data_IF_909870707613
#
_entry.id   IF_909870707613
#
_cell.length_a   1.000
_cell.length_b   1.000
_cell.length_c   1.000
_cell.angle_alpha   90.00
_cell.angle_beta   90.00
_cell.angle_gamma   90.00
#
_symmetry.space_group_name_H-M   'P 1'
#
loop_
_entity.id
_entity.type
_entity.pdbx_description
1 polymer ?
#
# COMPACT_ATOMS: atom_id res chain seq x y z
N UNK A 1 15.21 -21.03 32.19
CA UNK A 1 13.85 -20.31 31.69
C UNK A 1 13.65 -19.30 32.47
N UNK A 2 13.57 -18.09 32.36
CA UNK A 2 12.56 -17.54 33.44
C UNK A 2 11.94 -16.45 32.95
N UNK A 3 10.61 -16.60 33.43
CA UNK A 3 9.67 -15.61 32.95
C UNK A 3 9.36 -13.96 33.34
N UNK A 4 10.02 -13.12 32.39
CA UNK A 4 9.42 -11.40 32.99
C UNK A 4 7.91 -11.51 32.72
N UNK A 5 7.51 -10.85 34.59
CA UNK A 5 6.70 -9.69 34.34
C UNK A 5 6.17 -8.65 35.03
N UNK A 6 5.29 -7.94 34.73
CA UNK A 6 4.85 -6.73 34.82
C UNK A 6 4.30 -6.56 36.25
N UNK A 7 4.16 -5.58 36.25
CA UNK A 7 3.67 -4.83 38.21
C UNK A 7 2.46 -5.58 38.32
N UNK A 8 1.68 -6.09 37.27
CA UNK A 8 0.25 -6.81 37.33
C UNK A 8 0.58 -8.23 36.88
N UNK A 9 1.60 -8.52 37.02
CA UNK A 9 1.95 -10.14 36.80
C UNK A 9 1.48 -10.76 35.79
N UNK A 10 1.14 -9.71 34.68
CA UNK A 10 1.41 -10.30 32.86
C UNK A 10 2.49 -10.67 32.37
N UNK A 11 2.67 -11.48 31.61
CA UNK A 11 4.30 -12.38 31.14
C UNK A 11 4.44 -11.07 30.17
N UNK A 12 5.38 -10.22 30.24
CA UNK A 12 6.12 -9.20 29.20
C UNK A 12 7.69 -9.69 28.38
N UNK A 13 8.03 -11.20 28.70
CA UNK A 13 8.71 -11.75 28.17
C UNK A 13 9.34 -13.11 28.78
N UNK A 14 9.85 -13.75 27.84
CA UNK A 14 10.72 -15.13 28.52
C UNK A 14 11.86 -15.04 28.11
N UNK A 15 13.68 -15.16 28.67
CA UNK A 15 14.39 -15.28 28.76
C UNK A 15 14.25 -16.86 28.71
N UNK A 16 15.29 -17.49 27.66
CA UNK A 16 15.67 -18.71 27.16
C UNK A 16 17.08 -18.44 26.53
N UNK A 17 18.18 -19.04 27.57
CA UNK A 17 19.76 -19.51 27.14
C UNK A 17 19.97 -18.28 26.34
N UNK A 18 19.88 -16.93 27.27
CA UNK A 18 20.14 -15.47 27.02
C UNK A 18 19.69 -14.98 25.63
N UNK A 19 18.40 -15.41 25.26
CA UNK A 19 17.75 -14.88 24.25
C UNK A 19 16.39 -14.28 24.99
N UNK A 20 16.11 -13.56 24.63
CA UNK A 20 14.91 -12.46 25.00
C UNK A 20 13.38 -12.39 23.60
N UNK A 21 12.83 -13.16 24.26
CA UNK A 21 11.57 -13.62 23.45
C UNK A 21 10.34 -12.78 24.03
N UNK A 22 10.03 -12.23 23.50
CA UNK A 22 9.27 -11.08 23.33
C UNK A 22 7.69 -11.46 22.58
N UNK A 23 6.49 -11.40 23.68
CA UNK A 23 5.28 -11.53 23.17
C UNK A 23 5.05 -10.77 21.71
N UNK A 24 4.89 -11.49 20.61
CA UNK A 24 4.38 -11.02 19.31
C UNK A 24 3.33 -9.70 19.38
N UNK A 25 3.62 -8.90 18.91
CA UNK A 25 2.24 -8.35 18.81
C UNK A 25 1.22 -8.90 17.39
N UNK A 26 -0.02 -8.36 17.72
CA UNK A 26 -1.10 -9.33 16.80
C UNK A 26 -0.71 -8.29 15.06
N UNK A 27 -0.21 -7.51 14.77
CA UNK A 27 0.48 -7.05 13.68
C UNK A 27 1.78 -7.73 13.01
N UNK A 28 2.11 -8.71 13.78
CA UNK A 28 3.52 -9.43 13.79
C UNK A 28 3.40 -10.87 13.56
N UNK A 29 1.87 -11.52 13.78
CA UNK A 29 1.36 -13.33 13.84
C UNK A 29 1.57 -13.42 12.66
N UNK A 30 1.97 -14.57 12.36
CA UNK A 30 1.92 -15.10 11.45
C UNK A 30 0.60 -14.99 10.10
N UNK A 31 -0.48 -15.29 11.15
CA UNK A 31 -1.22 -14.46 10.05
C UNK A 31 -1.34 -13.67 9.87
N UNK A 32 -1.57 -12.59 10.26
CA UNK A 32 -2.00 -11.12 9.81
C UNK A 32 -0.79 -10.64 8.92
N UNK A 33 0.31 -11.51 8.85
CA UNK A 33 1.27 -11.97 8.07
C UNK A 33 0.99 -12.13 6.81
N UNK A 34 0.54 -13.18 6.95
CA UNK A 34 -0.08 -14.12 5.18
C UNK A 34 -1.32 -13.16 4.69
N UNK A 35 -2.12 -12.91 5.98
CA UNK A 35 -3.20 -12.21 5.35
C UNK A 35 -2.98 -10.82 4.41
N UNK A 36 -2.58 -10.24 5.03
CA UNK A 36 -1.79 -8.85 4.24
C UNK A 36 -1.08 -8.87 3.15
N UNK A 37 0.19 -10.49 3.09
CA UNK A 37 1.05 -10.73 1.92
C UNK A 37 -0.19 -11.22 0.62
N UNK A 38 -1.32 -11.81 0.73
CA UNK A 38 -2.36 -12.64 0.05
C UNK A 38 -2.89 -10.96 -0.54
N UNK A 39 -3.39 -9.85 0.60
CA UNK A 39 -4.19 -8.74 0.19
C UNK A 39 -3.25 -8.17 -0.96
N UNK A 40 -2.12 -7.87 -0.29
CA UNK A 40 -0.86 -7.08 -1.49
C UNK A 40 -1.05 -8.04 -2.38
N UNK A 41 -1.01 -9.08 -3.08
CA UNK A 41 -0.95 -9.44 -4.33
C UNK A 41 -2.25 -9.22 -5.06
N UNK A 42 -3.17 -9.52 -3.98
CA UNK A 42 -4.95 -9.40 -4.77
C UNK A 42 -4.70 -7.51 -5.06
N UNK A 43 -4.03 -7.07 -4.78
CA UNK A 43 -3.60 -5.14 -4.69
C UNK A 43 -2.78 -5.23 -6.36
N UNK A 44 -1.40 -5.97 -6.03
CA UNK A 44 -1.35 -5.96 -7.31
C UNK A 44 -1.65 -6.08 -8.54
N UNK A 45 -2.29 -7.03 -8.61
CA UNK A 45 -3.50 -7.93 -9.72
C UNK A 45 -4.54 -6.93 -9.87
N UNK A 46 -5.02 -6.52 -9.43
CA UNK A 46 -6.15 -5.31 -8.98
C UNK A 46 -5.46 -4.10 -9.89
N UNK A 47 -4.54 -3.74 -9.05
CA UNK A 47 -3.70 -1.91 -9.95
C UNK A 47 -3.36 -2.16 -11.46
N UNK A 48 -2.46 -3.34 -11.96
CA UNK A 48 -1.94 -4.01 -12.88
C UNK A 48 -3.61 -4.03 -13.81
N UNK A 49 -4.58 -4.94 -13.59
CA UNK A 49 -6.07 -5.04 -13.76
C UNK A 49 -6.48 -3.24 -14.38
N UNK A 50 -6.64 -2.73 -13.15
CA UNK A 50 -7.70 -1.45 -13.22
C UNK A 50 -6.99 -0.52 -14.30
N UNK A 51 -5.23 -0.68 -13.88
CA UNK A 51 -4.58 0.44 -15.11
C UNK A 51 -4.63 -0.14 -16.61
N UNK A 52 -4.83 -1.40 -16.67
CA UNK A 52 -4.63 -1.94 -18.15
C UNK A 52 -6.14 -1.51 -18.79
N UNK A 53 -7.21 -1.13 -17.70
CA UNK A 53 -8.42 -1.24 -18.31
C UNK A 53 -8.80 -0.01 -18.68
N UNK A 54 -8.32 1.00 -17.80
CA UNK A 54 -8.32 2.39 -18.12
C UNK A 54 -7.55 3.11 -18.79
N UNK A 55 -6.30 2.26 -19.33
CA UNK A 55 -5.58 2.32 -20.75
C UNK A 55 -5.97 1.83 -21.98
N UNK A 56 -6.99 1.20 -21.97
CA UNK A 56 -8.01 0.50 -22.65
C UNK A 56 -8.81 1.57 -22.99
N UNK A 57 -9.74 1.80 -21.98
CA UNK A 57 -10.46 3.42 -22.41
C UNK A 57 -10.18 4.64 -22.77
N UNK A 58 -9.04 4.60 -21.98
CA UNK A 58 -8.76 6.16 -22.73
C UNK A 58 -7.66 6.21 -24.32
N UNK A 59 -7.35 4.51 -24.69
CA UNK A 59 -7.34 4.19 -26.34
C UNK A 59 -8.68 4.51 -26.73
N UNK A 60 -9.60 4.07 -26.87
CA UNK A 60 -11.09 4.20 -27.64
C UNK A 60 -11.56 5.08 -27.26
N UNK A 61 -11.51 6.28 -26.30
CA UNK A 61 -11.97 7.17 -26.41
C UNK A 61 -11.14 8.88 -26.65
N UNK A 62 -9.97 8.48 -27.50
CA UNK A 62 -8.41 9.10 -27.93
C UNK A 62 -9.02 10.51 -27.72
N UNK A 63 -9.82 11.07 -28.46
CA UNK A 63 -10.41 12.33 -28.59
C UNK A 63 -11.17 13.00 -27.86
N UNK A 64 -12.22 12.74 -27.32
CA UNK A 64 -12.75 13.41 -25.49
C UNK A 64 -12.54 13.11 -24.39
N UNK A 65 -11.47 12.48 -24.33
CA UNK A 65 -11.23 12.15 -22.55
C UNK A 65 -9.96 12.92 -22.04
N UNK A 66 -9.37 13.08 -23.14
CA UNK A 66 -7.57 13.82 -22.04
C UNK A 66 -8.22 15.23 -22.32
N UNK A 67 -9.36 16.16 -23.00
CA UNK A 67 -9.39 17.44 -22.55
C UNK A 67 -9.68 18.41 -21.39
N UNK A 68 -10.34 17.73 -21.07
CA UNK A 68 -11.14 18.74 -20.12
C UNK A 68 -11.16 18.21 -18.15
N UNK A 69 -10.95 17.39 -17.14
CA UNK A 69 -11.42 16.93 -16.07
C UNK A 69 -10.05 16.52 -15.66
N UNK A 70 -9.63 17.57 -14.62
CA UNK A 70 -8.39 17.69 -13.65
C UNK A 70 -8.91 15.81 -12.68
N UNK A 71 -10.29 15.79 -12.28
CA UNK A 71 -10.17 14.39 -11.76
C UNK A 71 -10.04 13.39 -12.84
N UNK A 72 -9.55 13.28 -14.08
CA UNK A 72 -9.44 12.27 -15.07
C UNK A 72 -7.97 11.89 -15.29
N UNK A 73 -7.12 12.73 -15.00
CA UNK A 73 -5.88 13.24 -14.81
C UNK A 73 -5.16 12.70 -13.27
N UNK A 74 -5.86 13.01 -12.25
CA UNK A 74 -5.49 12.97 -11.15
C UNK A 74 -5.72 11.34 -10.81
N UNK A 75 -6.40 10.63 -11.30
CA UNK A 75 -7.07 9.11 -11.12
C UNK A 75 -6.36 8.63 -11.89
N UNK A 76 -5.73 8.73 -13.33
CA UNK A 76 -4.78 8.35 -13.69
C UNK A 76 -3.34 7.80 -13.26
N UNK A 77 -3.16 9.21 -12.71
CA UNK A 77 -1.84 9.17 -11.95
C UNK A 77 -1.48 8.36 -10.49
N UNK A 78 -3.04 8.42 -10.06
CA UNK A 78 -3.62 7.54 -8.39
C UNK A 78 -3.18 5.96 -8.96
N UNK A 79 -3.43 5.06 -10.47
CA UNK A 79 -2.91 4.45 -10.83
C UNK A 79 -1.65 4.00 -11.14
N UNK A 80 -1.09 4.40 -11.53
CA UNK A 80 0.40 4.59 -11.62
C UNK A 80 0.73 4.36 -10.23
N UNK A 81 0.54 5.56 -9.57
CA UNK A 81 1.30 5.53 -7.75
C UNK A 81 0.81 4.24 -7.39
N UNK A 82 -0.58 3.94 -7.27
CA UNK A 82 -0.98 2.88 -6.35
C UNK A 82 0.20 1.34 -6.96
N UNK A 83 0.17 1.26 -8.96
CA UNK A 83 0.87 0.28 -9.23
C UNK A 83 2.32 0.13 -8.77
N UNK A 84 3.02 1.70 -8.81
CA UNK A 84 3.92 1.53 -7.96
C UNK A 84 4.46 1.81 -6.76
N UNK A 85 3.22 1.69 -6.22
CA UNK A 85 3.96 1.51 -4.20
C UNK A 85 3.23 -0.25 -4.34
N UNK A 86 2.35 -0.90 -4.67
CA UNK A 86 2.46 -2.30 -4.27
C UNK A 86 3.47 -2.72 -4.74
N UNK A 87 3.69 -2.95 -5.73
CA UNK A 87 5.23 -3.71 -6.74
C UNK A 87 6.31 -3.38 -5.65
N UNK A 88 6.49 -1.74 -5.74
CA UNK A 88 8.07 -1.02 -4.77
C UNK A 88 7.63 -2.30 -3.25
N UNK A 89 6.37 -2.33 -2.81
CA UNK A 89 5.96 -2.78 -1.51
C UNK A 89 6.51 -4.13 -1.15
N UNK A 90 6.09 -4.97 -2.42
CA UNK A 90 6.21 -6.48 -2.29
C UNK A 90 7.55 -6.95 -2.98
N UNK A 91 8.25 -5.94 -3.48
CA UNK A 91 9.67 -6.30 -3.58
C UNK A 91 10.22 -6.12 -2.32
N UNK A 92 10.57 -4.92 -1.18
CA UNK A 92 11.19 -4.87 -0.36
C UNK A 92 10.58 -6.08 0.67
N UNK A 93 9.06 -6.62 1.07
CA UNK A 93 8.44 -7.80 1.33
C UNK A 93 9.51 -9.36 1.25
N UNK A 94 9.65 -9.25 0.01
CA UNK A 94 10.26 -10.32 -0.62
C UNK A 94 11.85 -10.21 -0.50
N UNK A 95 12.60 -9.11 -0.74
CA UNK A 95 13.92 -9.18 -0.56
C UNK A 95 13.73 -9.12 1.09
N UNK A 96 13.43 -8.74 1.95
CA UNK A 96 13.37 -8.62 3.50
C UNK A 96 13.19 -10.01 4.09
N UNK A 97 12.01 -10.88 2.89
CA UNK A 97 12.39 -12.60 3.29
C UNK A 97 13.77 -13.17 3.15
N UNK A 98 14.09 -13.01 2.15
CA UNK A 98 15.09 -13.76 1.34
C UNK A 98 16.60 -13.54 1.73
N UNK A 99 16.78 -12.98 3.39
CA UNK A 99 18.07 -12.78 4.03
C UNK A 99 19.54 -11.99 3.31
N UNK A 100 19.31 -12.00 2.07
CA UNK A 100 21.01 -12.24 0.93
C UNK A 100 20.94 -10.67 0.60
N UNK A 101 20.25 -9.30 1.02
CA UNK A 101 20.90 -8.04 0.75
C UNK A 101 20.83 -7.84 2.38
N UNK A 102 22.20 -6.95 1.72
CA UNK A 102 22.45 -5.75 2.98
C UNK A 102 21.33 -4.45 3.32
N UNK A 103 21.43 -4.02 4.85
CA UNK A 103 20.21 -2.62 4.40
C UNK A 103 20.86 -1.66 4.00
N UNK A 104 21.64 -1.17 3.44
CA UNK A 104 22.35 -0.65 2.48
C UNK A 104 21.70 -0.57 1.22
N UNK A 105 21.43 -1.59 0.88
CA UNK A 105 20.88 -1.75 -0.36
C UNK A 105 19.36 -1.48 -0.82
N UNK A 106 18.53 -1.71 0.74
CA UNK A 106 17.43 -1.37 0.37
C UNK A 106 16.88 -0.18 0.36
N UNK A 107 17.66 0.95 1.45
CA UNK A 107 17.20 2.37 1.95
C UNK A 107 16.91 2.85 0.76
N UNK A 108 17.10 2.75 -0.88
CA UNK A 108 16.47 3.47 -1.57
C UNK A 108 15.03 3.40 -1.93
N UNK A 109 14.51 1.91 -1.68
CA UNK A 109 13.79 1.15 -1.69
C UNK A 109 12.51 1.37 -1.10
N UNK A 110 12.86 1.64 0.15
CA UNK A 110 12.21 2.73 1.73
C UNK A 110 12.05 3.44 1.34
N UNK A 111 12.53 4.70 1.06
CA UNK A 111 12.93 6.05 0.94
C UNK A 111 11.54 5.96 -0.35
N UNK A 112 11.65 5.55 -1.69
CA UNK A 112 10.97 5.27 -3.02
C UNK A 112 9.40 5.21 -2.49
N UNK A 113 9.53 3.93 -1.44
CA UNK A 113 8.07 3.58 -0.90
C UNK A 113 7.19 4.54 0.31
N UNK A 114 8.37 5.40 1.01
CA UNK A 114 7.67 6.18 1.63
C UNK A 114 7.00 7.50 0.76
N UNK A 115 7.39 7.95 -0.21
CA UNK A 115 7.71 8.72 -1.37
C UNK A 115 6.13 8.33 -1.97
N UNK A 116 6.41 7.53 -2.74
CA UNK A 116 5.04 6.79 -3.42
C UNK A 116 3.74 6.94 -1.89
N UNK A 117 3.63 6.30 -1.99
CA UNK A 117 2.91 6.27 -0.41
C UNK A 117 2.13 7.60 -0.18
N UNK A 118 2.84 8.55 0.46
CA UNK A 118 2.78 9.93 0.79
C UNK A 118 2.56 10.54 -0.91
N UNK A 119 2.56 10.51 -1.85
CA UNK A 119 2.03 10.99 -3.51
C UNK A 119 0.61 10.46 -3.71
N UNK A 120 0.33 8.59 -3.37
CA UNK A 120 -0.91 8.47 -3.26
C UNK A 120 -1.80 8.57 -2.56
N UNK A 121 -1.19 9.18 -1.21
CA UNK A 121 -2.51 9.71 -0.13
C UNK A 121 -2.47 10.80 -0.58
N UNK A 122 -1.84 12.10 -0.74
CA UNK A 122 -1.90 13.20 -1.57
C UNK A 122 -3.16 13.19 -2.76
N UNK A 123 -2.87 11.83 -4.10
CA UNK A 123 -3.71 11.97 -4.75
C UNK A 123 -5.34 12.05 -4.64
N UNK A 124 -5.18 10.71 -3.90
CA UNK A 124 -6.54 10.12 -3.05
C UNK A 124 -7.11 11.76 -2.31
N UNK A 125 -6.88 12.28 -1.75
CA UNK A 125 -7.12 13.57 -1.42
C UNK A 125 -7.61 14.72 -2.41
N UNK A 126 -7.10 14.36 -2.99
CA UNK A 126 -6.95 15.62 -4.38
C UNK A 126 -8.25 15.23 -4.71
N UNK A 127 -8.36 13.37 -5.62
CA UNK A 127 -9.40 13.35 -6.01
C UNK A 127 -10.74 13.25 -5.49
N UNK A 128 -10.48 12.73 -4.35
CA UNK A 128 -11.89 13.19 -3.48
C UNK A 128 -12.57 14.47 -3.39
N UNK A 129 -11.55 15.95 -3.51
CA UNK A 129 -11.80 16.73 -3.29
C UNK A 129 -12.55 17.60 -4.69
N UNK A 130 -12.00 16.60 -5.74
CA UNK A 130 -12.19 17.39 -7.64
C UNK A 130 -13.61 16.55 -7.91
N UNK A 131 -13.21 15.22 -7.91
CA UNK A 131 -14.52 14.01 -8.48
C UNK A 131 -16.01 14.80 -8.25
N UNK A 132 -16.54 15.12 -7.01
CA UNK A 132 -17.69 15.44 -6.74
C UNK A 132 -18.26 16.79 -7.69
N UNK A 133 -16.67 17.64 -8.13
CA UNK A 133 -17.47 19.03 -8.89
C UNK A 133 -17.67 18.88 -10.16
N UNK A 134 -16.82 17.52 -10.70
CA UNK A 134 -16.37 17.25 -12.41
C UNK A 134 -17.89 16.69 -12.47
N UNK A 135 -18.23 17.15 -14.03
CA UNK A 135 -19.22 16.25 -14.95
C UNK A 135 -19.13 15.14 -15.24
N UNK A 136 -18.92 14.26 -14.13
CA UNK A 136 -18.41 13.36 -13.94
C UNK A 136 -19.54 11.73 -14.08
N UNK A 137 -19.63 10.84 -15.01
CA UNK A 137 -20.59 9.94 -15.03
C UNK A 137 -20.71 9.29 -13.79
N UNK A 138 -22.15 8.91 -12.91
CA UNK A 138 -22.52 8.02 -12.25
C UNK A 138 -21.38 6.80 -11.88
N UNK A 139 -21.20 6.30 -12.91
CA UNK A 139 -20.09 4.94 -13.04
C UNK A 139 -18.65 5.30 -12.87
N UNK A 140 -18.27 6.49 -13.47
CA UNK A 140 -17.00 6.93 -13.45
C UNK A 140 -16.64 7.00 -12.06
N UNK A 141 -17.40 7.99 -11.30
CA UNK A 141 -17.48 8.28 -9.93
C UNK A 141 -17.18 6.99 -8.93
N UNK A 142 -18.13 5.95 -8.98
CA UNK A 142 -18.32 4.80 -8.29
C UNK A 142 -16.89 4.17 -8.61
N UNK A 143 -16.35 4.29 -10.34
CA UNK A 143 -14.73 3.41 -9.77
C UNK A 143 -13.65 4.11 -9.97
N UNK A 144 -13.43 5.46 -9.40
CA UNK A 144 -12.95 6.41 -8.88
C UNK A 144 -12.78 6.40 -7.07
N UNK A 145 -13.79 6.09 -6.54
CA UNK A 145 -14.33 5.88 -5.06
C UNK A 145 -13.56 4.47 -4.87
N UNK A 146 -13.62 3.10 -5.71
CA UNK A 146 -12.94 2.03 -5.20
C UNK A 146 -11.81 2.06 -5.46
N UNK A 147 -11.08 2.83 -6.12
CA UNK A 147 -9.76 2.93 -6.40
C UNK A 147 -9.33 3.99 -4.92
N UNK A 148 -9.73 4.63 -4.88
CA UNK A 148 -9.66 5.46 -3.94
C UNK A 148 -9.53 4.60 -2.06
N UNK A 149 -10.32 3.90 -2.17
CA UNK A 149 -10.67 2.91 -1.22
C UNK A 149 -9.36 2.12 -1.33
N UNK A 150 -8.86 1.39 -2.22
CA UNK A 150 -8.00 0.10 -2.49
C UNK A 150 -6.57 1.19 -2.37
N UNK A 151 -6.45 1.90 -2.68
CA UNK A 151 -5.13 3.34 -2.54
C UNK A 151 -4.69 3.59 -1.08
N UNK A 152 -5.75 3.97 -0.59
CA UNK A 152 -5.85 4.02 0.91
C UNK A 152 -5.69 3.17 1.87
N UNK A 153 -6.60 1.73 1.65
CA UNK A 153 -5.80 0.52 2.54
C UNK A 153 -4.39 0.05 2.62
N UNK A 154 -3.73 0.59 0.58
CA UNK A 154 -2.45 0.34 0.38
C UNK A 154 -1.51 1.25 0.89
N UNK A 155 -1.84 2.40 1.50
CA UNK A 155 -1.11 2.98 2.27
C UNK A 155 -0.79 3.08 3.53
N UNK A 156 -2.20 3.07 4.62
CA UNK A 156 -2.35 2.60 5.77
C UNK A 156 -1.60 0.81 5.65
N UNK A 157 -1.42 -0.17 4.79
CA UNK A 157 -0.47 -1.26 5.12
C UNK A 157 0.93 -0.86 5.09
N UNK A 158 1.12 0.22 4.03
CA UNK A 158 2.92 0.51 4.28
C UNK A 158 3.21 1.43 5.28
N UNK A 159 2.26 2.09 6.11
CA UNK A 159 2.66 2.74 7.13
C UNK A 159 2.50 1.73 8.56
N UNK A 160 1.45 0.70 8.15
CA UNK A 160 1.71 -0.55 9.73
C UNK A 160 2.32 -1.38 9.44
N UNK A 161 3.37 -1.29 8.65
CA UNK A 161 4.53 -2.38 8.51
C UNK A 161 5.97 -1.85 8.45
N UNK A 162 5.60 0.06 8.41
CA UNK A 162 6.72 0.78 9.01
C UNK A 162 8.06 0.63 7.87
N UNK A 163 7.37 0.02 6.43
CA UNK A 163 8.16 0.24 5.17
C UNK A 163 9.01 0.95 4.59
N UNK A 164 9.07 2.23 5.64
CA UNK A 164 9.95 3.38 5.19
C UNK A 164 10.95 3.87 6.30
N UNK A 165 11.28 3.07 7.13
CA UNK A 165 12.03 3.00 8.20
C UNK A 165 13.35 1.54 7.89
#
# INVERSE_FOLDING_TARGET
ITFRVDENGCPTGLDFEGTEYVPMKLSRSPTFINLTLGFLQYLALYALAALAIWAAYAWSARRRMWRSYTATKLHTALLILMTLTVWNTLFLLVDAASLSFSYASRVPMMIANAVLAALTGLDCLLIAAFAPRGELLRRQKIFYFINIAHAAVLVFLVFCWQLFR
#
